data_IF_826569256033
#
_entry.id   IF_826569256033
#
_cell.length_a   1.000
_cell.length_b   1.000
_cell.length_c   1.000
_cell.angle_alpha   90.00
_cell.angle_beta   90.00
_cell.angle_gamma   90.00
#
_symmetry.space_group_name_H-M   'P 1'
#
loop_
_entity.id
_entity.type
_entity.pdbx_description
1 polymer ?
#
# COMPACT_ATOMS: atom_id res chain seq x y z
N UNK A 1 -9.23 -1.44 -8.67
CA UNK A 1 -9.18 -1.16 -7.36
C UNK A 1 -8.27 -2.40 -6.91
N UNK A 2 -8.74 -3.23 -7.04
CA UNK A 2 -8.57 -4.63 -6.48
C UNK A 2 -6.75 -5.35 -7.36
N UNK A 3 -7.11 -5.33 -8.31
CA UNK A 3 -5.90 -5.52 -9.17
C UNK A 3 -4.99 -4.61 -9.28
N UNK A 4 -5.05 -3.50 -8.82
CA UNK A 4 -4.15 -2.53 -8.35
C UNK A 4 -3.39 -2.54 -7.12
N UNK A 5 -4.23 -3.12 -6.13
CA UNK A 5 -3.59 -3.02 -4.75
C UNK A 5 -2.91 -4.29 -5.06
N UNK A 6 -3.37 -5.23 -5.47
CA UNK A 6 -2.38 -7.03 -5.67
C UNK A 6 -1.18 -6.28 -6.38
N UNK A 7 -0.92 -5.82 -7.18
CA UNK A 7 0.10 -5.58 -7.81
C UNK A 7 0.86 -4.69 -7.39
N UNK A 8 0.22 -3.69 -6.42
CA UNK A 8 1.45 -3.04 -5.38
C UNK A 8 2.09 -3.73 -4.51
N UNK A 9 0.95 -4.45 -3.74
CA UNK A 9 1.57 -5.69 -2.98
C UNK A 9 2.60 -6.48 -3.45
N UNK A 10 2.48 -7.03 -4.51
CA UNK A 10 3.87 -7.58 -5.52
C UNK A 10 4.66 -6.72 -5.29
N UNK A 11 4.89 -5.66 -6.09
CA UNK A 11 5.72 -4.98 -6.07
C UNK A 11 6.94 -4.29 -4.68
N UNK A 12 6.13 -4.39 -4.24
CA UNK A 12 6.64 -4.06 -2.34
C UNK A 12 7.52 -4.88 -1.84
N UNK A 13 6.69 -6.14 -1.87
CA UNK A 13 6.98 -7.38 -1.03
C UNK A 13 8.30 -7.68 -2.45
N UNK A 14 8.03 -7.79 -3.60
CA UNK A 14 10.05 -7.71 -4.04
C UNK A 14 10.95 -6.66 -4.47
N UNK A 15 10.63 -5.56 -3.86
CA UNK A 15 11.35 -4.75 -3.54
C UNK A 15 11.95 -4.76 -2.10
N UNK A 16 11.30 -5.55 -1.12
CA UNK A 16 11.84 -5.94 0.04
C UNK A 16 12.48 -7.35 -0.10
N UNK A 17 11.96 -8.14 -0.87
CA UNK A 17 12.85 -9.43 -0.78
C UNK A 17 14.14 -9.82 -1.08
N UNK A 18 15.55 -10.25 -0.38
CA UNK A 18 16.72 -10.86 -1.42
C UNK A 18 15.99 -12.16 -2.27
N UNK A 19 16.93 -11.43 -3.49
CA UNK A 19 17.79 -11.15 -3.65
C UNK A 19 17.30 -9.27 -4.41
N UNK A 20 16.45 -9.54 -5.06
CA UNK A 20 15.64 -8.29 -5.68
C UNK A 20 15.69 -6.97 -5.36
N UNK A 21 15.19 -6.98 -3.19
CA UNK A 21 15.92 -5.81 -2.81
C UNK A 21 17.13 -4.88 -3.61
N UNK A 22 18.58 -5.93 -3.54
CA UNK A 22 19.77 -5.01 -4.07
C UNK A 22 19.31 -4.43 -5.57
N UNK A 23 18.77 -4.99 -6.66
CA UNK A 23 18.18 -5.09 -7.88
C UNK A 23 17.84 -3.66 -7.68
N UNK A 24 16.63 -3.25 -6.95
CA UNK A 24 15.60 -2.25 -6.44
C UNK A 24 16.79 -0.69 -6.16
N UNK A 25 17.14 -1.55 -4.99
CA UNK A 25 18.35 0.17 -4.49
C UNK A 25 19.25 0.34 -5.57
N UNK A 26 19.57 -0.42 -6.61
CA UNK A 26 20.96 -0.48 -7.65
C UNK A 26 19.89 0.49 -8.65
N UNK A 27 18.43 -0.15 -9.08
CA UNK A 27 17.62 0.76 -9.98
C UNK A 27 16.74 2.10 -9.18
N UNK A 28 16.45 2.29 -7.91
CA UNK A 28 15.85 2.83 -7.40
C UNK A 28 14.69 2.97 -7.61
N UNK A 29 13.81 1.84 -7.74
CA UNK A 29 13.01 1.28 -7.27
C UNK A 29 12.20 1.27 -6.23
N UNK A 30 11.75 2.07 -5.80
CA UNK A 30 10.90 2.59 -4.51
C UNK A 30 9.28 1.99 -4.00
N UNK A 31 9.04 1.68 -2.98
CA UNK A 31 7.68 0.94 -2.68
C UNK A 31 6.54 2.17 -3.53
N UNK A 32 5.16 1.40 -3.95
CA UNK A 32 4.37 1.70 -4.66
C UNK A 32 3.28 2.20 -3.42
N UNK A 33 2.43 3.20 -2.91
CA UNK A 33 1.21 3.45 -2.22
C UNK A 33 -0.21 2.65 -2.82
N UNK A 34 -0.82 1.81 -2.05
CA UNK A 34 -2.27 1.28 -1.93
C UNK A 34 -2.74 2.35 -2.72
N UNK A 35 -3.72 1.65 -3.63
CA UNK A 35 -5.00 2.67 -4.05
C UNK A 35 -6.30 2.70 -2.74
N UNK A 36 -6.06 3.48 -2.15
CA UNK A 36 -6.94 3.74 -0.72
C UNK A 36 -8.03 4.88 -1.00
N UNK A 37 -9.47 4.27 -0.93
CA UNK A 37 -10.51 5.32 -1.66
C UNK A 37 -10.57 5.79 0.11
N UNK A 38 -10.23 7.34 -0.05
CA UNK A 38 -10.17 8.46 1.35
C UNK A 38 -12.24 8.63 1.14
N UNK A 39 -12.03 7.68 1.64
CA UNK A 39 -13.93 7.61 2.28
C UNK A 39 -13.35 8.09 3.98
N UNK A 40 -13.06 8.68 4.55
CA UNK A 40 -12.13 9.81 5.87
C UNK A 40 -13.32 10.54 6.31
N UNK A 41 -14.64 10.22 5.45
CA UNK A 41 -16.35 10.86 6.14
C UNK A 41 -16.96 9.90 6.47
N UNK A 42 -17.21 8.26 6.70
CA UNK A 42 -17.01 7.19 7.27
C UNK A 42 -17.31 6.67 8.57
N UNK A 43 -16.46 7.40 9.37
CA UNK A 43 -15.51 7.06 10.62
C UNK A 43 -16.14 8.25 11.62
N UNK A 44 -17.23 9.00 11.45
CA UNK A 44 -18.16 9.80 12.54
C UNK A 44 -18.53 8.52 13.43
N UNK A 45 -18.08 8.22 14.02
CA UNK A 45 -18.46 6.98 15.26
C UNK A 45 -19.83 7.53 16.01
N UNK A 46 -20.85 7.34 15.97
CA UNK A 46 -22.08 7.95 16.98
C UNK A 46 -21.75 8.09 18.29
N UNK A 47 -21.59 9.37 18.97
CA UNK A 47 -21.80 9.82 20.12
C UNK A 47 -22.65 8.91 20.70
N UNK A 48 -22.55 7.98 21.36
CA UNK A 48 -23.87 7.70 22.98
C UNK A 48 -23.57 8.40 23.20
N UNK A 49 -24.55 9.17 24.07
CA UNK A 49 -24.70 10.27 25.23
C UNK A 49 -26.03 8.85 25.69
N UNK A 50 -26.20 8.54 26.55
CA UNK A 50 -26.75 8.58 27.95
C UNK A 50 -26.90 9.14 28.90
#
# INVERSE_FOLDING_TARGET
>A
RQAYNDEVLNLNNKTEMFPTNIIASMFKFEQAEFFEIEDITQKEVPKVQF
#
